data_IF_506508622848
#
_entry.id   IF_506508622848
#
_cell.length_a   1.000
_cell.length_b   1.000
_cell.length_c   1.000
_cell.angle_alpha   90.00
_cell.angle_beta   90.00
_cell.angle_gamma   90.00
#
_symmetry.space_group_name_H-M   'P 1'
#
loop_
_entity.id
_entity.type
_entity.pdbx_description
1 polymer ?
#
# COMPACT_ATOMS: atom_id res chain seq x y z
N UNK A 1 6.05 -35.54 7.22
CA UNK A 1 4.99 -34.43 7.06
C UNK A 1 4.72 -33.37 7.56
N UNK A 2 4.96 -33.35 9.07
CA UNK A 2 5.18 -32.55 9.53
C UNK A 2 6.14 -31.77 9.94
N UNK A 3 7.07 -32.13 10.07
CA UNK A 3 8.41 -31.73 9.79
C UNK A 3 8.43 -30.16 8.81
N UNK A 4 7.90 -31.10 7.61
CA UNK A 4 8.18 -29.97 6.38
C UNK A 4 7.31 -28.58 6.68
N UNK A 5 6.09 -29.19 7.53
CA UNK A 5 5.09 -28.45 7.07
C UNK A 5 5.53 -26.95 8.51
N UNK A 6 6.49 -27.15 9.42
CA UNK A 6 6.92 -26.57 10.43
C UNK A 6 8.07 -25.76 9.91
N UNK A 7 8.55 -26.16 8.84
CA UNK A 7 9.58 -25.22 8.20
C UNK A 7 9.32 -24.22 7.54
N UNK A 8 8.38 -24.58 6.49
CA UNK A 8 6.93 -23.81 5.67
C UNK A 8 6.57 -22.41 6.12
N UNK A 9 5.79 -22.49 7.28
CA UNK A 9 5.08 -21.71 8.49
C UNK A 9 6.34 -20.85 8.88
N UNK A 10 7.72 -21.40 9.40
CA UNK A 10 8.79 -20.54 9.53
C UNK A 10 9.45 -19.79 8.15
N UNK A 11 9.36 -20.16 7.09
CA UNK A 11 9.92 -19.21 5.77
C UNK A 11 8.79 -18.59 5.45
N UNK A 12 7.33 -18.54 5.92
CA UNK A 12 6.59 -17.63 4.70
C UNK A 12 5.87 -16.88 6.14
N UNK A 13 6.39 -17.35 7.67
CA UNK A 13 6.36 -16.07 8.07
C UNK A 13 7.85 -15.45 9.09
N UNK A 14 8.19 -15.51 8.33
CA UNK A 14 9.91 -15.20 8.57
C UNK A 14 10.31 -13.44 7.78
N UNK A 15 11.01 -12.85 8.05
CA UNK A 15 11.57 -11.50 7.89
C UNK A 15 11.89 -11.16 6.36
N UNK A 16 12.13 -11.91 5.52
CA UNK A 16 12.69 -11.52 4.72
C UNK A 16 11.41 -12.59 3.50
N UNK A 17 10.53 -12.09 3.76
CA UNK A 17 9.03 -12.46 2.54
C UNK A 17 8.84 -11.76 1.28
N UNK A 18 8.05 -12.56 0.30
CA UNK A 18 6.87 -11.50 -0.02
C UNK A 18 6.16 -10.77 1.32
N UNK A 19 6.71 -9.65 0.89
CA UNK A 19 5.65 -8.54 1.68
C UNK A 19 4.34 -8.35 0.64
N UNK A 20 3.60 -9.14 1.25
CA UNK A 20 1.99 -8.48 0.46
C UNK A 20 1.63 -6.92 1.15
N UNK A 21 1.38 -5.90 0.75
CA UNK A 21 1.48 -4.45 0.73
C UNK A 21 0.77 -4.46 1.58
N UNK A 22 1.50 -4.23 3.16
CA UNK A 22 1.14 -3.72 4.44
C UNK A 22 0.96 -2.41 4.13
N UNK A 23 1.38 -1.56 3.59
CA UNK A 23 1.25 0.22 3.15
C UNK A 23 0.57 0.47 2.33
N UNK A 24 -0.59 1.49 2.45
CA UNK A 24 -1.02 2.07 1.46
C UNK A 24 -0.24 3.38 0.44
N UNK A 25 -0.47 2.76 -0.81
CA UNK A 25 0.05 3.71 -1.86
C UNK A 25 -0.37 5.32 -1.80
N UNK A 26 0.93 5.75 -0.74
CA UNK A 26 0.53 7.50 -1.00
C UNK A 26 2.04 7.94 -0.24
N UNK A 27 2.46 8.91 -1.54
CA UNK A 27 4.17 9.39 -1.32
C UNK A 27 3.17 10.79 -0.19
N UNK A 28 3.64 10.93 0.97
CA UNK A 28 3.70 11.70 1.59
C UNK A 28 5.24 12.42 2.10
N UNK A 29 5.45 13.38 1.52
CA UNK A 29 7.08 13.32 1.97
C UNK A 29 7.07 14.47 3.13
N UNK A 30 8.33 14.55 3.82
CA UNK A 30 8.72 14.73 5.43
C UNK A 30 8.08 16.24 5.04
N UNK A 31 8.32 16.77 3.59
CA UNK A 31 7.59 18.43 3.56
C UNK A 31 6.16 18.57 3.30
N UNK A 32 5.65 19.66 3.57
CA UNK A 32 4.08 20.07 3.14
C UNK A 32 3.81 19.64 1.56
N UNK A 33 2.76 18.66 1.22
CA UNK A 33 2.79 18.31 0.14
C UNK A 33 1.52 19.38 -0.49
N UNK A 34 1.54 20.38 -1.80
CA UNK A 34 0.99 21.11 -2.41
C UNK A 34 0.23 20.79 -2.97
N UNK A 35 -1.20 20.40 -3.17
CA UNK A 35 -1.95 20.38 -3.78
C UNK A 35 -2.88 21.71 -4.50
N UNK A 36 -3.16 21.79 -5.82
CA UNK A 36 -4.05 22.81 -6.43
C UNK A 36 -5.51 22.36 -6.24
N UNK A 37 -6.83 23.48 -6.28
CA UNK A 37 -7.88 23.53 -6.09
C UNK A 37 -8.70 23.24 -7.32
N UNK A 38 -7.65 23.72 -8.50
CA UNK A 38 -8.22 23.20 -9.81
C UNK A 38 -7.23 23.07 -10.84
N UNK A 39 -6.77 21.25 -11.12
CA UNK A 39 -5.65 20.71 -11.46
C UNK A 39 -5.83 20.37 -12.54
N UNK A 40 -7.44 19.79 -13.00
CA UNK A 40 -7.79 19.27 -14.25
C UNK A 40 -8.12 20.34 -15.36
N UNK A 41 -7.32 20.76 -15.99
CA UNK A 41 -7.47 21.94 -17.47
C UNK A 41 -7.99 20.87 -18.41
N UNK A 42 -9.17 20.88 -18.64
CA UNK A 42 -9.30 20.42 -19.75
C UNK A 42 -8.34 20.83 -21.05
N UNK A 43 -7.80 19.23 -21.88
CA UNK A 43 -6.79 19.16 -22.52
C UNK A 43 -7.38 18.26 -23.56
N UNK A 44 -7.05 18.04 -25.02
CA UNK A 44 -7.59 17.30 -26.24
C UNK A 44 -8.09 16.30 -25.70
N UNK A 45 -7.27 15.64 -24.41
CA UNK A 45 -7.51 14.25 -23.81
C UNK A 45 -8.35 13.51 -22.89
N UNK A 46 -9.10 15.04 -22.24
CA UNK A 46 -9.70 15.64 -20.77
C UNK A 46 -10.80 16.06 -20.91
N UNK A 47 -11.63 15.42 -21.00
CA UNK A 47 -13.17 16.23 -20.45
C UNK A 47 -12.98 17.05 -18.90
N UNK A 48 -13.79 18.03 -19.13
CA UNK A 48 -14.36 18.83 -17.97
C UNK A 48 -14.53 17.83 -16.86
N UNK A 49 -15.29 17.10 -17.17
CA UNK A 49 -16.08 16.02 -16.33
C UNK A 49 -15.28 15.26 -15.66
N UNK A 50 -14.05 14.77 -16.30
CA UNK A 50 -13.41 13.21 -16.19
C UNK A 50 -12.11 14.29 -15.27
N UNK A 51 -11.60 15.25 -15.59
CA UNK A 51 -10.86 15.83 -14.27
C UNK A 51 -11.14 16.66 -13.59
N UNK A 52 -13.09 16.58 -13.08
CA UNK A 52 -13.53 16.94 -11.60
C UNK A 52 -13.38 16.18 -11.13
N UNK A 53 -14.05 14.84 -12.02
CA UNK A 53 -13.98 13.29 -10.97
C UNK A 53 -12.25 13.16 -10.30
N UNK A 54 -11.14 13.04 -11.04
CA UNK A 54 -10.23 13.22 -10.45
C UNK A 54 -9.70 13.98 -9.40
N UNK A 55 -9.74 15.38 -9.96
CA UNK A 55 -9.87 16.35 -8.51
C UNK A 55 -10.58 15.81 -7.62
N UNK A 56 -11.83 15.26 -7.49
CA UNK A 56 -12.71 14.93 -6.47
C UNK A 56 -12.43 13.74 -5.70
N UNK A 57 -11.96 12.71 -6.20
CA UNK A 57 -11.19 11.27 -5.83
C UNK A 57 -9.91 11.94 -5.31
N UNK A 58 -9.50 12.73 -5.49
CA UNK A 58 -7.92 12.86 -4.92
C UNK A 58 -8.22 13.42 -3.16
N UNK A 59 -8.80 14.68 -3.53
CA UNK A 59 -9.11 15.85 -2.03
C UNK A 59 -9.63 14.43 -1.09
N UNK A 60 -10.93 13.76 -1.83
CA UNK A 60 -11.61 13.01 -1.12
C UNK A 60 -10.44 11.94 -0.14
N UNK A 61 -9.40 11.18 -0.35
CA UNK A 61 -8.19 10.31 0.03
C UNK A 61 -7.02 11.42 0.96
N UNK A 62 -7.34 12.37 0.35
CA UNK A 62 -6.38 13.59 1.54
C UNK A 62 -7.37 13.54 2.37
N UNK A 63 -8.33 13.96 2.53
CA UNK A 63 -9.63 15.06 3.21
C UNK A 63 -9.72 13.80 4.25
N UNK A 64 -9.86 12.10 3.97
CA UNK A 64 -9.76 10.78 4.79
C UNK A 64 -8.86 10.77 5.68
N UNK A 65 -7.47 11.27 5.18
CA UNK A 65 -6.79 10.74 6.25
C UNK A 65 -6.49 12.25 7.15
N UNK A 66 -6.77 13.13 6.40
CA UNK A 66 -7.00 14.70 7.57
C UNK A 66 -7.97 13.85 8.82
N UNK A 67 -9.13 13.77 8.78
CA UNK A 67 -10.30 13.17 9.35
C UNK A 67 -9.45 12.14 10.15
N UNK A 68 -8.67 11.20 9.97
CA UNK A 68 -8.00 10.23 10.43
C UNK A 68 -6.91 10.72 11.33
N UNK A 69 -6.89 12.11 11.35
CA UNK A 69 -5.63 12.58 12.37
C UNK A 69 -4.38 12.21 12.03
N UNK A 70 -3.99 11.89 10.81
CA UNK A 70 -2.81 11.39 9.75
C UNK A 70 -2.16 12.86 8.80
N UNK A 71 -2.82 13.56 8.62
CA UNK A 71 -2.50 15.19 8.02
C UNK A 71 -2.94 15.89 8.54
N UNK A 72 -2.54 17.00 8.36
CA UNK A 72 -3.25 18.66 8.31
C UNK A 72 -3.30 19.02 7.17
N UNK A 73 -4.05 19.74 7.08
CA UNK A 73 -4.45 20.78 5.95
C UNK A 73 -4.63 22.09 6.07
N UNK A 74 -4.57 22.69 5.09
CA UNK A 74 -4.13 24.21 5.09
C UNK A 74 -4.31 24.89 3.83
N UNK A 75 -5.36 25.92 4.00
CA UNK A 75 -5.44 26.68 2.69
C UNK A 75 -4.50 27.65 2.22
N UNK A 76 -3.87 27.62 0.88
CA UNK A 76 -2.72 28.04 0.41
C UNK A 76 -2.63 28.85 -0.60
N UNK A 77 -2.11 29.48 -1.36
CA UNK A 77 -1.49 29.82 -2.90
C UNK A 77 -0.21 28.52 -2.97
N UNK A 78 -0.59 27.44 -4.22
CA UNK A 78 0.67 26.97 -4.72
C UNK A 78 0.91 26.96 -6.09
N UNK A 79 1.90 26.56 -6.17
CA UNK A 79 2.37 26.87 -7.79
C UNK A 79 1.56 26.13 -8.94
N UNK A 80 0.80 27.23 -9.49
CA UNK A 80 -0.43 26.29 -10.93
C UNK A 80 1.05 25.52 -11.75
N UNK A 81 0.52 24.57 -11.70
CA UNK A 81 0.99 23.18 -12.69
C UNK A 81 -0.09 22.49 -13.47
N UNK A 82 0.39 22.74 -14.98
CA UNK A 82 -0.13 22.45 -16.07
C UNK A 82 0.55 21.18 -16.75
N UNK A 83 0.15 20.03 -16.57
CA UNK A 83 0.45 18.47 -16.96
C UNK A 83 1.86 18.44 -15.86
N UNK A 84 2.71 18.92 -16.51
CA UNK A 84 4.17 18.48 -16.00
C UNK A 84 5.18 20.03 -16.12
N UNK A 85 4.96 20.91 -16.04
CA UNK A 85 5.29 22.16 -16.30
C UNK A 85 4.64 22.97 -15.30
N UNK A 86 5.10 23.66 -14.69
CA UNK A 86 4.93 24.82 -13.88
C UNK A 86 4.94 26.41 -14.33
N UNK A 87 3.72 27.16 -14.53
CA UNK A 87 4.13 28.44 -15.19
C UNK A 87 3.93 29.25 -14.89
N UNK A 88 4.40 29.42 -13.23
CA UNK A 88 5.36 30.42 -12.40
C UNK A 88 4.37 31.33 -12.11
N UNK A 89 3.17 30.81 -12.41
CA UNK A 89 1.57 31.67 -11.24
C UNK A 89 1.28 31.43 -9.90
N UNK A 90 0.53 31.85 -8.97
CA UNK A 90 0.46 31.09 -8.05
C UNK A 90 -1.28 30.85 -8.28
N UNK A 91 -1.82 30.05 -7.99
CA UNK A 91 -3.64 29.71 -7.97
C UNK A 91 -3.88 29.53 -6.47
N UNK A 92 -5.22 29.17 -6.47
CA UNK A 92 -5.42 28.64 -4.60
C UNK A 92 -5.29 27.13 -4.77
N UNK A 93 -5.11 27.16 -3.38
CA UNK A 93 -4.59 25.20 -3.65
C UNK A 93 -4.70 25.23 -1.83
N UNK A 94 -4.22 23.96 -1.55
CA UNK A 94 -4.05 23.18 -0.20
C UNK A 94 -2.85 22.38 -0.24
N UNK A 95 -2.57 22.85 1.15
CA UNK A 95 -1.37 22.21 1.36
C UNK A 95 -1.70 21.10 2.80
N UNK A 96 -1.14 19.77 2.74
CA UNK A 96 -1.23 18.70 3.69
C UNK A 96 0.67 18.25 4.00
N UNK A 97 0.31 17.91 5.14
CA UNK A 97 1.35 17.97 6.11
C UNK A 97 0.99 16.59 6.91
N UNK A 98 2.50 16.17 7.10
CA UNK A 98 2.57 14.74 8.20
C UNK A 98 1.58 14.98 9.60
N UNK A 99 0.51 14.77 10.40
CA UNK A 99 1.05 15.12 12.11
C UNK A 99 2.10 14.12 12.55
N UNK A 100 2.46 14.36 13.71
CA UNK A 100 3.33 13.35 14.70
C UNK A 100 2.43 11.86 14.55
N UNK A 101 1.24 11.78 14.86
CA UNK A 101 0.27 10.63 14.91
C UNK A 101 0.60 9.92 13.17
N UNK A 102 0.56 10.77 12.03
CA UNK A 102 0.76 10.12 10.73
C UNK A 102 2.55 9.43 10.64
N UNK A 103 3.01 9.85 11.38
CA UNK A 103 4.30 9.85 10.85
C UNK A 103 5.04 8.57 11.62
N UNK A 104 3.77 8.03 12.71
CA UNK A 104 4.28 6.34 13.21
C UNK A 104 4.19 5.75 12.38
N UNK A 105 3.13 5.63 11.09
CA UNK A 105 2.18 4.92 10.41
C UNK A 105 3.22 5.00 9.30
N UNK A 106 4.63 5.76 9.10
CA UNK A 106 5.37 5.82 7.56
C UNK A 106 6.01 4.36 7.92
N UNK A 107 6.24 3.54 6.10
CA UNK A 107 7.17 2.40 6.55
C UNK A 107 8.67 2.49 7.13
N UNK A 108 9.55 3.87 6.26
CA UNK A 108 10.61 4.78 6.53
C UNK A 108 10.13 6.05 6.34
N UNK A 109 11.21 6.75 7.02
CA UNK A 109 11.22 8.55 6.52
C UNK A 109 11.85 8.51 5.19
N UNK A 110 12.24 7.39 4.39
CA UNK A 110 12.29 7.71 3.11
C UNK A 110 11.62 7.02 1.97
N UNK A 111 10.96 6.28 2.34
CA UNK A 111 9.55 6.09 1.95
C UNK A 111 8.20 6.02 2.52
N UNK A 112 7.96 7.41 2.24
CA UNK A 112 6.48 8.11 2.57
C UNK A 112 5.09 7.31 2.49
N UNK A 113 5.08 5.62 2.78
CA UNK A 113 3.75 4.53 2.49
C UNK A 113 3.47 4.88 3.49
N UNK A 114 2.09 5.06 4.04
CA UNK A 114 1.73 4.89 5.25
C UNK A 114 1.30 2.68 5.64
N UNK A 115 1.57 2.25 6.81
CA UNK A 115 1.86 1.28 6.67
C UNK A 115 0.82 0.85 7.78
N UNK A 116 -0.38 -0.12 7.40
CA UNK A 116 -1.82 -0.25 7.65
C UNK A 116 -1.56 -1.59 8.96
N UNK A 117 -0.53 -2.32 8.59
CA UNK A 117 -0.58 -3.62 9.84
C UNK A 117 0.31 -4.83 8.74
N UNK A 118 0.25 -5.81 8.92
CA UNK A 118 1.43 -7.14 8.47
C UNK A 118 -0.02 -7.76 8.32
N UNK A 119 0.58 -9.06 7.38
CA UNK A 119 -0.19 -10.52 6.67
C UNK A 119 0.61 -11.30 7.86
N UNK A 120 -0.29 -12.58 8.48
CA UNK A 120 0.00 -13.48 8.80
C UNK A 120 -0.74 -14.68 8.36
N UNK A 121 0.34 -15.76 7.97
CA UNK A 121 -0.39 -17.21 7.25
C UNK A 121 -0.91 -17.46 8.20
N UNK A 122 -2.31 -17.72 7.68
CA UNK A 122 -3.03 -18.23 8.80
C UNK A 122 -3.13 -20.24 8.46
N UNK A 123 -2.70 -20.40 7.33
CA UNK A 123 -2.73 -22.20 6.85
C UNK A 123 -2.08 -22.69 5.77
N UNK A 124 -1.36 -23.74 5.41
CA UNK A 124 -0.99 -24.26 4.28
C UNK A 124 -1.84 -25.34 3.74
N UNK A 125 -2.54 -25.08 2.92
CA UNK A 125 -3.61 -26.04 2.05
C UNK A 125 -2.99 -26.96 1.83
N UNK A 126 -1.81 -26.94 0.85
CA UNK A 126 -1.33 -27.93 0.08
C UNK A 126 0.34 -27.40 -0.54
N UNK A 127 0.72 -28.48 -0.86
CA UNK A 127 2.01 -28.31 -1.74
C UNK A 127 2.16 -29.58 -2.22
N UNK A 128 3.37 -28.85 -3.30
CA UNK A 128 3.80 -29.92 -4.54
C UNK A 128 4.59 -30.94 -3.86
N UNK A 129 4.97 -32.10 -4.40
CA UNK A 129 6.00 -32.72 -4.18
C UNK A 129 7.06 -32.20 -4.50
N UNK A 130 8.32 -31.95 -3.95
CA UNK A 130 9.54 -31.23 -4.79
C UNK A 130 10.05 -31.49 -5.77
N UNK A 131 10.06 -30.92 -7.01
CA UNK A 131 10.53 -31.26 -8.60
C UNK A 131 12.28 -30.34 -8.45
N UNK A 132 13.13 -31.29 -9.45
CA UNK A 132 14.16 -30.66 -9.99
C UNK A 132 13.69 -29.70 -11.40
N UNK A 133 14.31 -28.54 -11.29
CA UNK A 133 13.86 -27.28 -12.03
C UNK A 133 15.16 -26.76 -12.24
N UNK A 134 16.21 -26.24 -13.18
CA UNK A 134 16.95 -25.67 -13.74
C UNK A 134 18.02 -26.14 -12.76
N UNK A 135 18.41 -27.47 -11.81
CA UNK A 135 19.53 -27.98 -11.35
C UNK A 135 18.98 -27.46 -9.57
N UNK A 136 18.03 -27.14 -9.30
CA UNK A 136 17.48 -26.40 -8.66
C UNK A 136 16.29 -27.39 -7.73
N UNK A 137 15.88 -27.97 -6.56
CA UNK A 137 14.43 -28.15 -6.01
C UNK A 137 13.83 -27.36 -5.48
N UNK A 138 12.59 -27.35 -6.38
CA UNK A 138 11.31 -25.83 -6.17
C UNK A 138 10.53 -27.08 -5.76
N UNK A 139 9.62 -26.30 -5.06
CA UNK A 139 8.32 -26.66 -4.95
C UNK A 139 7.19 -26.01 -4.62
N UNK A 140 5.50 -25.68 -5.01
CA UNK A 140 4.20 -24.74 -4.59
C UNK A 140 3.93 -25.21 -3.56
N UNK A 141 3.54 -23.99 -2.85
CA UNK A 141 2.97 -23.99 -1.77
C UNK A 141 1.44 -23.19 -2.07
N UNK A 142 0.46 -23.79 -1.47
CA UNK A 142 -1.23 -22.93 -1.84
C UNK A 142 -1.01 -22.63 -0.28
N UNK A 143 -1.28 -21.39 0.27
CA UNK A 143 -1.39 -20.77 1.99
C UNK A 143 -2.87 -19.85 1.94
N UNK A 144 -2.88 -19.75 3.13
CA UNK A 144 -4.13 -18.85 3.15
C UNK A 144 -3.61 -17.75 4.52
N UNK A 145 -3.54 -16.26 4.22
CA UNK A 145 -3.33 -15.62 5.11
C UNK A 145 -3.97 -14.60 5.39
N UNK A 146 -4.27 -14.02 6.48
CA UNK A 146 -4.91 -12.63 6.87
C UNK A 146 -4.22 -11.61 7.51
N UNK A 147 -4.98 -10.45 7.12
CA UNK A 147 -3.97 -9.06 7.68
C UNK A 147 -4.33 -9.27 9.05
N UNK A 148 -3.10 -8.67 9.79
CA UNK A 148 -3.10 -8.70 11.67
C UNK A 148 -2.35 -7.15 11.65
N UNK A 149 -2.40 -6.97 13.26
CA UNK A 149 -2.39 -5.70 13.63
C UNK A 149 -2.71 -4.45 12.74
N UNK A 150 -4.11 -4.20 12.90
CA UNK A 150 -4.44 -3.58 11.36
C UNK A 150 -4.78 -2.21 12.54
N UNK A 151 -4.09 -1.10 12.24
CA UNK A 151 -4.16 0.26 12.38
C UNK A 151 -5.60 0.55 12.79
N UNK A 152 -6.18 1.22 13.62
CA UNK A 152 -7.71 1.30 13.72
C UNK A 152 -7.98 2.67 13.30
N UNK A 153 -7.60 3.64 12.50
CA UNK A 153 -8.24 4.58 11.44
C UNK A 153 -8.15 3.56 10.10
N UNK A 154 -7.82 2.63 9.28
CA UNK A 154 -7.63 1.81 8.61
C UNK A 154 -8.96 1.38 8.55
N UNK A 155 -9.79 1.09 9.86
CA UNK A 155 -10.73 0.38 9.76
C UNK A 155 -12.56 1.19 9.66
N UNK A 156 -11.68 2.72 9.54
CA UNK A 156 -12.89 3.46 9.40
C UNK A 156 -13.27 3.47 7.95
N UNK A 157 -15.03 3.48 7.83
CA UNK A 157 -15.69 3.75 6.92
C UNK A 157 -15.08 4.60 5.56
N UNK A 158 -14.78 6.23 6.37
CA UNK A 158 -13.98 7.05 5.10
C UNK A 158 -12.93 6.40 4.86
N UNK A 159 -12.38 6.35 5.40
CA UNK A 159 -10.92 5.42 4.78
C UNK A 159 -10.80 4.60 3.59
N UNK A 160 -12.34 3.58 4.28
CA UNK A 160 -11.81 2.40 3.01
C UNK A 160 -12.81 2.59 1.66
N UNK A 161 -14.30 3.96 2.07
CA UNK A 161 -14.43 4.43 1.07
C UNK A 161 -13.21 5.29 -0.26
N UNK A 162 -12.60 6.03 0.80
CA UNK A 162 -11.67 6.41 -0.24
C UNK A 162 -10.72 5.68 -0.92
N UNK A 163 -10.63 5.14 -0.10
CA UNK A 163 -9.36 3.59 -0.22
C UNK A 163 -9.47 1.98 -1.17
N UNK A 164 -10.45 2.30 -1.65
CA UNK A 164 -11.48 1.23 -2.37
C UNK A 164 -10.35 -0.07 -2.19
N UNK A 165 -9.11 -0.18 -2.81
CA UNK A 165 -8.33 -1.73 -2.66
C UNK A 165 -8.29 -1.83 -1.10
N UNK A 166 -8.04 -1.24 -0.04
CA UNK A 166 -8.02 -1.05 1.29
C UNK A 166 -8.78 -2.30 1.90
N UNK A 167 -9.67 -1.70 1.12
CA UNK A 167 -11.00 -3.15 1.55
C UNK A 167 -11.12 -3.94 1.11
N UNK A 168 -9.97 -4.63 -0.13
CA UNK A 168 -9.82 -5.71 -0.54
C UNK A 168 -9.20 -6.31 0.04
N UNK A 169 -7.62 -5.32 0.45
CA UNK A 169 -6.44 -5.56 1.08
C UNK A 169 -6.82 -6.09 2.91
N UNK A 170 -7.88 -5.80 3.48
CA UNK A 170 -8.36 -6.12 4.97
C UNK A 170 -8.88 -7.64 4.73
N UNK A 171 -9.21 -7.85 4.25
CA UNK A 171 -10.15 -9.54 3.98
C UNK A 171 -9.15 -10.58 4.32
N UNK A 172 -9.80 -11.11 5.46
CA UNK A 172 -9.44 -12.00 5.67
C UNK A 172 -9.25 -13.90 5.07
N UNK A 173 -8.26 -14.75 5.29
CA UNK A 173 -8.41 -15.92 4.50
C UNK A 173 -7.81 -15.81 3.28
N UNK A 174 -7.16 -15.13 2.85
CA UNK A 174 -6.93 -14.79 1.57
C UNK A 174 -6.11 -15.86 0.77
N UNK A 175 -6.65 -16.30 -0.30
CA UNK A 175 -5.44 -17.72 -0.76
C UNK A 175 -4.27 -16.71 -1.50
N UNK A 176 -3.22 -16.95 -1.18
CA UNK A 176 -1.54 -17.38 -2.24
C UNK A 176 -1.52 -18.32 -2.53
N UNK A 177 -0.32 -18.23 -3.43
CA UNK A 177 0.37 -19.13 -3.92
C UNK A 177 2.03 -18.69 -4.20
N UNK A 178 2.95 -19.63 -3.51
CA UNK A 178 4.60 -19.12 -3.41
C UNK A 178 5.13 -20.44 -4.87
N UNK A 179 6.58 -20.00 -4.92
CA UNK A 179 7.40 -20.65 -5.52
C UNK A 179 8.22 -20.99 -3.95
N UNK A 180 9.11 -22.22 -3.76
CA UNK A 180 10.01 -21.94 -2.92
C UNK A 180 10.99 -22.77 -3.44
N UNK A 181 12.19 -22.63 -3.43
CA UNK A 181 13.45 -23.63 -3.51
C UNK A 181 14.41 -23.72 -2.47
N UNK A 182 14.59 -24.40 -2.53
CA UNK A 182 15.44 -25.30 -1.13
C UNK A 182 17.05 -25.06 -1.61
N UNK A 183 17.83 -24.59 -0.53
CA UNK A 183 19.07 -23.44 -0.34
C UNK A 183 19.68 -24.16 0.40
N UNK A 184 20.76 -24.37 1.33
CA UNK A 184 21.82 -25.08 2.27
C UNK A 184 21.22 -24.55 3.89
N UNK A 185 20.27 -23.40 3.77
CA UNK A 185 20.02 -23.35 5.24
C UNK A 185 18.51 -23.72 4.98
N UNK A 186 17.73 -24.09 4.22
CA UNK A 186 16.13 -24.59 3.84
C UNK A 186 15.14 -23.86 2.98
N UNK A 187 13.96 -24.20 2.94
CA UNK A 187 13.14 -23.55 2.18
C UNK A 187 13.64 -22.05 1.72
N UNK A 188 13.46 -21.79 0.75
CA UNK A 188 13.65 -20.24 0.50
C UNK A 188 12.15 -19.62 -0.60
N UNK A 189 11.88 -18.82 -0.39
CA UNK A 189 10.89 -18.16 -1.27
C UNK A 189 11.73 -17.07 -2.40
N UNK A 190 11.43 -17.60 -3.39
CA UNK A 190 12.08 -16.79 -4.56
C UNK A 190 11.36 -15.45 -5.14
N UNK A 191 12.20 -14.51 -5.45
CA UNK A 191 11.64 -12.98 -6.01
C UNK A 191 11.93 -12.80 -7.10
#
# INVERSE_FOLDING_TARGET
KTMILSVFITVISGHDKPQPPGCLLGRFDSKPYPVQLSVAQTNRYTSQERADEINTKEFSMFDALVKAGLLTVKDTLVDETIGFSKTGKKVPGREYALTENGKKYLKSPERPDFCIGHYKVDEIIDFTEPGDAMGMKITRVNYTFSPTNIAEWAKSDDIQAAFPLLKFNLKEKQKNRLSLVLKNDGWSAER
#
